data_IF_909017652338
#
_entry.id   IF_909017652338
#
_cell.length_a   1.000
_cell.length_b   1.000
_cell.length_c   1.000
_cell.angle_alpha   90.00
_cell.angle_beta   90.00
_cell.angle_gamma   90.00
#
_symmetry.space_group_name_H-M   'P 1'
#
loop_
_entity.id
_entity.type
_entity.pdbx_description
1 polymer ?
#
# COMPACT_ATOMS: atom_id res chain seq x y z
N UNK A 1 19.33 -21.26 0.63
CA UNK A 1 18.13 -22.12 0.52
C UNK A 1 16.83 -22.51 1.31
N UNK A 2 15.90 -22.69 1.18
CA UNK A 2 14.27 -22.03 2.33
C UNK A 2 14.66 -23.73 2.50
N UNK A 3 14.45 -24.89 1.89
CA UNK A 3 14.61 -26.24 2.36
C UNK A 3 15.73 -26.97 3.01
N UNK A 4 17.04 -26.39 3.15
CA UNK A 4 18.08 -27.20 4.52
C UNK A 4 17.11 -26.42 5.81
N UNK A 5 16.63 -25.15 5.96
CA UNK A 5 15.98 -24.94 6.75
C UNK A 5 15.22 -25.43 8.04
N UNK A 6 14.04 -26.27 6.93
CA UNK A 6 13.64 -27.22 7.77
C UNK A 6 13.96 -28.41 8.51
N UNK A 7 15.60 -28.49 8.25
CA UNK A 7 15.94 -30.11 8.67
C UNK A 7 17.11 -29.26 10.06
N UNK A 8 17.03 -27.99 10.61
CA UNK A 8 17.59 -27.41 11.09
C UNK A 8 16.39 -27.11 12.71
N UNK A 9 17.35 -27.86 14.15
CA UNK A 9 16.48 -27.69 15.23
C UNK A 9 16.13 -26.25 15.49
N UNK A 10 16.72 -25.44 15.72
CA UNK A 10 16.81 -24.08 15.94
C UNK A 10 15.85 -22.77 14.88
N UNK A 11 15.71 -24.12 13.88
CA UNK A 11 14.39 -23.54 12.77
C UNK A 11 13.30 -23.68 13.51
N UNK A 12 13.06 -25.05 14.05
CA UNK A 12 11.82 -25.96 14.19
C UNK A 12 11.14 -25.53 15.55
N UNK A 13 12.13 -24.31 16.30
CA UNK A 13 11.50 -23.75 17.48
C UNK A 13 10.38 -22.84 17.32
N UNK A 14 10.63 -21.99 16.10
CA UNK A 14 9.31 -21.43 15.79
C UNK A 14 8.09 -21.35 15.11
N UNK A 15 7.25 -20.85 15.82
CA UNK A 15 5.31 -21.11 15.57
C UNK A 15 5.25 -20.78 14.55
N UNK A 16 5.27 -21.90 13.35
CA UNK A 16 4.65 -21.12 12.31
C UNK A 16 4.42 -22.45 11.17
N UNK A 17 2.72 -22.67 10.77
CA UNK A 17 2.60 -24.12 11.07
C UNK A 17 2.88 -24.84 9.85
N UNK A 18 4.01 -25.06 9.37
CA UNK A 18 4.89 -26.07 8.15
C UNK A 18 5.52 -26.28 9.84
N UNK A 19 6.33 -25.44 10.35
CA UNK A 19 7.04 -25.98 11.39
C UNK A 19 6.67 -26.96 12.43
N UNK A 20 5.27 -26.37 13.28
CA UNK A 20 4.66 -26.95 14.04
C UNK A 20 4.57 -28.58 13.66
N UNK A 21 4.28 -28.81 11.95
CA UNK A 21 3.84 -29.77 11.46
C UNK A 21 5.03 -30.89 11.18
N UNK A 22 6.13 -30.33 10.75
CA UNK A 22 6.92 -31.20 10.72
C UNK A 22 7.78 -31.66 12.37
N UNK A 23 7.56 -30.85 13.73
CA UNK A 23 7.73 -32.12 14.61
C UNK A 23 6.94 -32.39 14.77
N UNK A 24 5.47 -32.51 15.06
CA UNK A 24 4.10 -32.91 15.23
C UNK A 24 4.86 -34.50 14.80
N UNK A 25 4.48 -34.65 13.06
CA UNK A 25 4.91 -35.52 12.41
C UNK A 25 5.89 -36.19 11.72
N UNK A 26 6.76 -35.35 12.29
CA UNK A 26 8.21 -35.72 11.41
C UNK A 26 8.59 -35.55 10.15
N UNK A 27 9.83 -35.89 9.50
CA UNK A 27 10.43 -34.95 8.23
C UNK A 27 9.87 -36.64 7.35
N UNK A 28 9.57 -37.67 7.79
CA UNK A 28 9.71 -39.39 7.30
C UNK A 28 8.26 -39.15 6.51
N UNK A 29 7.40 -38.11 7.02
CA UNK A 29 5.48 -37.99 6.99
C UNK A 29 5.34 -36.93 5.41
N UNK A 30 6.70 -36.20 5.19
CA UNK A 30 6.49 -35.24 4.06
C UNK A 30 6.87 -35.55 2.84
N UNK A 31 6.81 -35.19 1.99
CA UNK A 31 7.02 -35.33 0.25
C UNK A 31 7.70 -34.27 -0.03
N UNK A 32 8.85 -33.98 -0.42
CA UNK A 32 9.05 -33.27 -1.71
C UNK A 32 8.72 -33.13 -3.15
N UNK A 33 7.36 -32.32 -3.53
CA UNK A 33 7.29 -32.30 -5.38
C UNK A 33 7.93 -31.23 -5.92
N UNK A 34 8.48 -31.52 -7.01
CA UNK A 34 9.00 -30.25 -7.67
C UNK A 34 7.45 -29.64 -8.99
N UNK A 35 7.43 -28.84 -8.94
CA UNK A 35 6.10 -28.29 -9.51
C UNK A 35 6.39 -28.15 -11.14
N UNK A 36 8.10 -27.27 -11.14
CA UNK A 36 7.79 -26.56 -12.22
C UNK A 36 9.60 -26.46 -12.08
N UNK A 37 10.10 -26.75 -13.43
CA UNK A 37 11.48 -26.47 -13.42
C UNK A 37 11.66 -25.13 -14.21
N UNK A 38 12.71 -24.62 -13.90
CA UNK A 38 12.72 -23.05 -14.32
C UNK A 38 13.99 -22.84 -15.55
N UNK A 39 14.69 -24.21 -15.52
CA UNK A 39 15.68 -24.00 -15.83
C UNK A 39 17.02 -23.89 -14.92
N UNK A 40 18.36 -23.30 -16.07
CA UNK A 40 19.85 -23.42 -15.64
C UNK A 40 19.85 -22.19 -14.56
N UNK A 41 20.38 -22.15 -13.71
CA UNK A 41 20.49 -21.20 -12.76
C UNK A 41 20.99 -19.58 -13.76
N UNK A 42 20.43 -18.47 -13.10
CA UNK A 42 20.69 -16.97 -13.82
C UNK A 42 19.47 -16.89 -15.16
N UNK A 43 18.93 -17.94 -15.78
CA UNK A 43 18.38 -17.87 -16.83
C UNK A 43 17.08 -17.23 -16.72
N UNK A 44 16.40 -17.11 -15.23
CA UNK A 44 15.58 -16.24 -14.75
C UNK A 44 15.19 -15.33 -13.99
N UNK A 45 14.39 -14.10 -14.48
CA UNK A 45 14.55 -12.95 -13.80
C UNK A 45 13.65 -13.38 -12.16
N UNK A 46 14.78 -13.19 -10.90
CA UNK A 46 13.50 -12.87 -9.62
C UNK A 46 12.12 -12.74 -9.50
N UNK A 47 11.97 -11.32 -10.66
CA UNK A 47 10.05 -11.44 -10.85
C UNK A 47 9.04 -12.31 -11.46
N UNK A 48 9.93 -13.18 -12.35
CA UNK A 48 9.47 -14.26 -12.83
C UNK A 48 9.23 -15.50 -12.15
N UNK A 49 10.35 -15.49 -10.89
CA UNK A 49 10.19 -16.76 -10.53
C UNK A 49 9.06 -16.22 -9.07
N UNK A 50 8.72 -14.68 -9.10
CA UNK A 50 7.53 -14.78 -8.01
C UNK A 50 6.73 -14.94 -8.35
N UNK A 51 6.28 -14.54 -9.41
CA UNK A 51 4.76 -14.84 -10.20
C UNK A 51 4.95 -16.30 -10.27
N UNK A 52 5.57 -16.85 -10.71
CA UNK A 52 5.03 -18.25 -10.73
C UNK A 52 5.26 -18.81 -9.56
N UNK A 53 5.67 -18.75 -8.50
CA UNK A 53 5.46 -18.76 -7.02
C UNK A 53 4.02 -18.47 -6.62
N UNK A 54 3.55 -17.46 -6.92
CA UNK A 54 2.13 -16.83 -6.99
C UNK A 54 1.36 -17.29 -7.40
N UNK A 55 1.72 -17.50 -8.51
CA UNK A 55 0.37 -18.59 -9.80
C UNK A 55 -0.10 -20.17 -8.99
N UNK A 56 1.26 -20.48 -8.45
CA UNK A 56 1.04 -22.10 -7.53
C UNK A 56 0.44 -21.37 -6.13
N UNK A 57 0.42 -20.99 -5.50
CA UNK A 57 0.17 -20.45 -4.30
C UNK A 57 -1.53 -19.77 -4.53
N UNK A 58 -1.96 -19.19 -5.10
CA UNK A 58 -3.37 -18.70 -5.98
C UNK A 58 -4.17 -20.12 -5.92
N UNK A 59 -3.42 -21.07 -6.98
CA UNK A 59 -4.22 -22.58 -7.12
C UNK A 59 -4.47 -23.27 -6.07
N UNK A 60 -3.66 -23.34 -4.59
CA UNK A 60 -3.46 -23.63 -3.65
C UNK A 60 -4.55 -23.22 -2.72
N UNK A 61 -4.74 -21.70 -2.47
CA UNK A 61 -5.25 -21.17 -1.84
C UNK A 61 -6.91 -21.36 -2.17
N UNK A 62 -7.09 -21.25 -3.38
CA UNK A 62 -8.11 -21.65 -3.76
C UNK A 62 -8.82 -22.89 -3.90
N UNK A 63 -8.37 -23.57 -4.36
CA UNK A 63 -8.58 -25.19 -3.99
C UNK A 63 -8.39 -25.84 -3.10
N UNK A 64 -7.63 -25.99 -1.95
CA UNK A 64 -7.79 -26.64 -0.76
C UNK A 64 -7.52 -25.30 0.31
N UNK A 65 -8.36 -24.45 0.79
CA UNK A 65 -7.95 -23.26 1.94
C UNK A 65 -8.19 -23.83 2.95
N UNK A 66 -8.33 -24.96 3.34
CA UNK A 66 -8.13 -25.42 5.12
C UNK A 66 -7.11 -26.04 4.95
N UNK A 67 -6.33 -26.63 4.17
CA UNK A 67 -5.08 -27.23 4.21
C UNK A 67 -3.35 -26.52 4.05
N UNK A 68 -3.62 -24.72 3.80
CA UNK A 68 -2.74 -24.44 3.82
C UNK A 68 -1.69 -24.06 4.95
N UNK A 69 -0.44 -24.18 4.65
CA UNK A 69 0.42 -24.32 5.76
C UNK A 69 1.61 -23.21 5.78
N UNK A 70 1.03 -22.37 4.07
CA UNK A 70 1.48 -20.85 4.14
C UNK A 70 1.05 -19.73 4.58
N UNK A 71 1.23 -19.08 5.65
CA UNK A 71 0.82 -17.93 5.97
C UNK A 71 0.38 -16.50 5.25
N UNK A 72 1.27 -16.42 4.51
CA UNK A 72 1.71 -15.34 3.56
C UNK A 72 1.00 -15.72 2.82
N UNK A 73 -0.28 -14.25 1.85
CA UNK A 73 -0.70 -14.63 0.67
C UNK A 73 0.00 -14.48 -0.63
N UNK A 74 0.80 -13.68 -0.08
CA UNK A 74 1.75 -12.83 -1.62
C UNK A 74 3.03 -13.59 -1.33
N UNK A 75 3.42 -13.91 -2.77
CA UNK A 75 4.85 -14.66 -2.75
C UNK A 75 6.28 -13.20 -2.84
N UNK A 76 6.87 -14.32 -1.79
CA UNK A 76 8.10 -13.46 -1.58
C UNK A 76 7.49 -12.16 -0.81
N UNK A 77 7.12 -12.17 0.00
CA UNK A 77 6.25 -10.74 0.69
C UNK A 77 5.32 -11.21 2.15
N UNK A 78 5.56 -10.37 2.90
CA UNK A 78 4.09 -10.47 4.09
C UNK A 78 2.81 -9.83 3.76
N UNK A 79 2.64 -9.08 2.69
CA UNK A 79 1.35 -8.50 2.18
C UNK A 79 0.22 -10.02 2.04
N UNK A 80 -0.74 -8.77 2.76
CA UNK A 80 -1.80 -9.51 2.67
C UNK A 80 -1.93 -10.70 4.09
N UNK A 81 -0.82 -11.16 4.58
CA UNK A 81 -0.62 -11.58 6.08
C UNK A 81 -1.54 -10.52 7.31
N UNK A 82 -2.37 -11.75 7.85
CA UNK A 82 -3.67 -10.90 8.96
C UNK A 82 -3.12 -11.30 10.43
N UNK A 83 -2.56 -10.49 10.54
CA UNK A 83 -2.41 -10.99 12.49
C UNK A 83 -4.01 -11.78 13.58
N UNK A 84 -3.99 -12.40 14.10
CA UNK A 84 -5.14 -13.01 15.02
C UNK A 84 -5.41 -11.11 15.48
N UNK A 85 -6.70 -11.20 15.98
CA UNK A 85 -7.44 -10.15 16.69
C UNK A 85 -6.79 -9.88 18.11
N UNK A 86 -6.48 -11.06 18.73
CA UNK A 86 -5.50 -10.30 20.50
C UNK A 86 -4.71 -9.88 19.63
N UNK A 87 -3.75 -9.97 18.71
CA UNK A 87 -2.76 -9.23 18.50
C UNK A 87 -2.90 -8.03 18.27
N UNK A 88 -3.90 -7.55 17.39
CA UNK A 88 -4.49 -6.40 17.28
C UNK A 88 -5.03 -5.31 18.28
N UNK A 89 -5.53 -6.23 19.40
CA UNK A 89 -6.41 -6.00 20.50
C UNK A 89 -5.27 -5.38 21.35
N UNK A 90 -3.79 -6.19 21.84
CA UNK A 90 -2.65 -5.80 22.45
C UNK A 90 -1.81 -4.57 22.05
N UNK A 91 -2.21 -4.46 20.66
CA UNK A 91 -1.53 -3.29 20.19
C UNK A 91 -2.74 -1.88 20.12
N UNK A 92 -3.34 -1.25 20.76
CA UNK A 92 -4.50 -0.65 20.64
C UNK A 92 -5.33 -0.53 21.46
N UNK A 93 -5.68 0.35 22.39
CA UNK A 93 -6.49 0.97 23.07
C UNK A 93 -6.10 0.72 24.70
N UNK A 94 -6.80 0.16 25.73
CA UNK A 94 -6.11 -0.18 26.52
C UNK A 94 -5.34 -1.48 27.08
N UNK A 95 -5.43 -2.43 26.13
CA UNK A 95 -4.25 -3.30 26.10
C UNK A 95 -3.15 -3.14 25.68
N UNK A 96 -2.67 -1.72 25.06
CA UNK A 96 -1.63 -1.37 24.24
C UNK A 96 -0.59 -1.29 26.02
N UNK A 97 1.11 -1.86 26.12
CA UNK A 97 1.53 -1.52 26.94
C UNK A 97 1.88 -0.09 27.23
N UNK A 98 1.27 0.79 26.32
CA UNK A 98 2.02 2.27 25.98
C UNK A 98 0.45 2.79 25.82
N UNK A 99 -0.70 2.26 26.20
CA UNK A 99 -1.40 2.97 26.91
C UNK A 99 -1.56 4.19 27.81
N UNK A 100 -2.28 5.76 27.55
CA UNK A 100 -2.02 6.75 28.88
C UNK A 100 -0.74 7.27 29.13
N UNK A 101 0.56 5.95 28.38
CA UNK A 101 1.99 7.07 28.95
C UNK A 101 2.30 7.85 27.87
N UNK A 102 2.87 9.08 28.35
CA UNK A 102 3.23 10.51 27.89
C UNK A 102 4.27 10.52 27.68
N UNK A 103 4.72 10.44 26.30
CA UNK A 103 6.12 10.85 25.56
C UNK A 103 6.92 11.95 25.95
N UNK A 104 8.35 11.54 26.64
CA UNK A 104 9.08 12.71 26.82
C UNK A 104 9.26 13.92 25.82
N UNK A 105 9.78 14.85 26.17
CA UNK A 105 9.74 15.91 25.25
C UNK A 105 11.02 15.43 24.11
N UNK A 106 11.71 15.05 24.77
CA UNK A 106 13.62 14.60 24.19
C UNK A 106 12.91 13.29 23.42
N UNK A 107 12.14 12.51 23.91
CA UNK A 107 11.52 11.44 22.62
C UNK A 107 10.77 11.63 21.55
N UNK A 108 10.25 12.52 21.25
CA UNK A 108 9.45 13.14 20.40
C UNK A 108 10.29 14.28 19.26
N UNK A 109 11.43 14.69 20.24
CA UNK A 109 12.10 15.36 19.09
C UNK A 109 12.99 14.63 18.22
N UNK A 110 13.46 13.31 19.23
CA UNK A 110 14.22 12.16 18.12
C UNK A 110 13.19 11.52 17.61
N UNK A 111 12.06 11.21 17.19
CA UNK A 111 11.12 11.01 16.39
C UNK A 111 11.10 11.99 15.34
N UNK A 112 11.60 13.18 15.47
CA UNK A 112 10.87 14.35 14.44
C UNK A 112 12.48 14.74 13.74
N UNK A 113 13.50 14.67 14.20
CA UNK A 113 14.47 15.43 14.23
C UNK A 113 15.28 15.39 12.31
N UNK A 114 14.70 14.34 11.88
CA UNK A 114 15.50 14.07 10.57
C UNK A 114 14.15 14.26 9.64
N UNK A 115 13.08 15.18 9.99
CA UNK A 115 11.45 14.89 9.27
C UNK A 115 11.79 16.58 8.93
N UNK A 116 12.45 17.49 10.00
CA UNK A 116 12.12 18.96 9.68
C UNK A 116 13.19 19.88 9.33
N UNK A 117 12.83 20.76 9.04
CA UNK A 117 14.14 21.39 8.22
C UNK A 117 14.45 20.85 7.46
N UNK A 118 16.08 21.32 7.04
CA UNK A 118 17.15 21.12 6.45
C UNK A 118 17.71 19.34 6.48
N UNK A 119 17.05 18.86 7.87
CA UNK A 119 17.50 17.14 8.23
C UNK A 119 16.64 16.26 7.33
N UNK A 120 15.30 16.92 6.74
CA UNK A 120 14.31 16.26 5.33
C UNK A 120 14.19 16.12 4.04
N UNK A 121 15.11 14.60 3.92
CA UNK A 121 15.55 14.87 2.22
C UNK A 121 15.12 15.63 1.25
N UNK A 122 13.21 16.15 1.78
CA UNK A 122 13.09 16.80 0.37
C UNK A 122 13.03 18.41 0.62
N UNK A 123 13.96 18.99 1.81
CA UNK A 123 14.09 20.13 2.29
C UNK A 123 14.95 20.54 1.16
N UNK A 124 14.09 22.08 0.20
CA UNK A 124 14.25 22.51 -0.85
C UNK A 124 14.68 21.78 -1.68
N UNK A 125 14.33 20.27 -2.15
CA UNK A 125 14.20 20.25 -3.30
C UNK A 125 13.35 20.97 -3.99
N UNK A 126 13.73 21.27 -5.38
CA UNK A 126 12.64 21.33 -6.60
C UNK A 126 11.95 20.20 -7.36
N UNK A 127 10.69 20.24 -7.57
CA UNK A 127 9.86 19.09 -8.14
C UNK A 127 10.16 19.39 -9.78
N UNK A 128 10.54 18.12 -10.79
CA UNK A 128 10.51 18.23 -11.97
C UNK A 128 9.29 19.08 -12.33
N UNK A 129 9.06 19.73 -13.77
CA UNK A 129 7.09 20.23 -14.22
C UNK A 129 6.79 18.40 -14.30
N UNK A 130 6.99 17.35 -14.60
CA UNK A 130 6.31 16.85 -15.05
C UNK A 130 5.74 16.39 -13.62
N UNK A 131 6.49 16.26 -12.56
CA UNK A 131 6.26 15.76 -11.04
C UNK A 131 4.39 16.92 -10.73
N UNK A 132 5.43 18.17 -10.89
CA UNK A 132 4.05 18.86 -10.71
C UNK A 132 2.66 18.55 -11.69
N UNK A 133 2.97 18.61 -12.63
CA UNK A 133 2.02 18.05 -13.30
C UNK A 133 1.12 17.20 -12.42
N UNK A 134 1.78 16.17 -12.39
CA UNK A 134 0.84 14.95 -11.40
C UNK A 134 0.18 15.49 -10.35
N UNK A 135 1.12 16.28 -9.49
CA UNK A 135 0.86 17.05 -8.21
C UNK A 135 -0.83 17.49 -8.14
N UNK A 136 -0.63 18.23 -9.80
CA UNK A 136 -1.93 19.69 -10.07
C UNK A 136 -3.15 18.75 -9.96
N UNK A 137 -4.19 19.60 -9.32
CA UNK A 137 -5.70 19.13 -9.61
C UNK A 137 -6.33 20.30 -10.15
N UNK A 138 -6.38 19.39 -11.29
CA UNK A 138 -6.96 20.32 -12.36
C UNK A 138 -8.55 20.27 -11.64
N UNK A 139 -9.39 21.16 -13.24
CA UNK A 139 -10.46 21.41 -12.76
C UNK A 139 -11.65 21.74 -13.99
N UNK A 140 -11.79 21.08 -14.05
CA UNK A 140 -12.71 21.19 -15.72
C UNK A 140 -13.68 22.11 -15.76
N UNK A 141 -14.19 23.09 -16.60
CA UNK A 141 -15.23 24.37 -16.54
C UNK A 141 -15.84 24.00 -17.91
N UNK A 142 -16.93 23.84 -17.61
CA UNK A 142 -17.94 23.62 -18.76
C UNK A 142 -19.03 25.33 -18.62
N UNK A 143 -19.82 25.45 -19.87
CA UNK A 143 -20.44 25.75 -20.08
C UNK A 143 -21.99 25.31 -19.39
N UNK A 144 -22.80 26.19 -18.34
CA UNK A 144 -23.89 25.04 -17.76
C UNK A 144 -24.85 24.66 -18.67
N UNK A 145 -25.42 25.60 -19.63
CA UNK A 145 -26.31 26.02 -20.55
C UNK A 145 -26.16 24.37 -21.75
N UNK A 146 -25.32 24.56 -21.82
CA UNK A 146 -24.69 23.65 -23.30
C UNK A 146 -23.45 22.55 -22.93
N UNK A 147 -23.36 22.39 -21.70
CA UNK A 147 -21.86 21.44 -21.08
C UNK A 147 -21.04 21.34 -22.01
N UNK A 148 -20.48 22.37 -22.97
CA UNK A 148 -19.49 22.59 -23.73
C UNK A 148 -18.29 22.64 -22.66
N UNK A 149 -17.06 22.15 -22.85
CA UNK A 149 -15.92 21.99 -22.52
C UNK A 149 -15.72 23.78 -22.72
N UNK A 150 -15.09 24.26 -21.38
CA UNK A 150 -14.50 25.89 -21.64
C UNK A 150 -13.43 25.32 -21.46
N UNK A 151 -12.53 24.31 -20.96
CA UNK A 151 -11.16 23.57 -20.83
C UNK A 151 -10.64 23.38 -19.21
N UNK A 152 -9.46 23.37 -18.96
CA UNK A 152 -9.38 22.90 -17.64
C UNK A 152 -8.19 23.84 -17.21
N UNK A 153 -7.88 23.89 -16.18
CA UNK A 153 -7.37 24.76 -15.47
C UNK A 153 -6.95 24.53 -13.88
N UNK A 154 -5.65 24.94 -13.52
CA UNK A 154 -5.53 24.48 -12.09
C UNK A 154 -6.23 24.93 -10.98
N UNK A 155 -6.61 25.11 -9.85
CA UNK A 155 -7.19 25.97 -9.23
C UNK A 155 -6.83 26.71 -8.81
N UNK A 156 -5.83 27.49 -8.65
CA UNK A 156 -5.22 28.42 -8.89
C UNK A 156 -5.36 29.60 -10.04
N UNK A 157 -5.22 29.32 -11.37
CA UNK A 157 -5.72 29.49 -12.80
C UNK A 157 -7.26 29.97 -12.43
N UNK A 158 -7.94 28.50 -12.27
CA UNK A 158 -9.23 28.99 -12.21
C UNK A 158 -10.15 29.92 -11.52
N UNK A 159 -9.16 29.97 -9.80
CA UNK A 159 -9.62 31.29 -8.98
C UNK A 159 -9.05 32.64 -9.77
N UNK A 160 -8.23 32.97 -10.69
CA UNK A 160 -7.70 33.91 -11.33
C UNK A 160 -8.75 34.64 -12.57
N UNK A 161 -8.52 33.31 -13.23
CA UNK A 161 -9.60 33.48 -14.12
C UNK A 161 -11.34 33.73 -14.27
N UNK A 162 -11.88 33.46 -13.76
CA UNK A 162 -13.46 33.30 -13.31
C UNK A 162 -13.48 34.23 -12.26
N UNK A 163 -12.51 35.13 -11.24
CA UNK A 163 -12.67 36.12 -10.20
C UNK A 163 -13.13 35.23 -9.73
N UNK A 164 -13.17 34.09 -9.14
CA UNK A 164 -13.70 33.08 -7.98
C UNK A 164 -12.82 33.12 -6.63
N UNK A 165 -13.36 33.10 -5.40
CA UNK A 165 -12.80 32.45 -3.96
C UNK A 165 -12.69 31.11 -4.43
N UNK A 166 -11.15 30.84 -3.72
CA UNK A 166 -10.97 29.80 -3.23
C UNK A 166 -12.17 28.31 -2.56
N UNK A 167 -12.79 29.04 -1.36
CA UNK A 167 -13.87 28.66 -0.92
C UNK A 167 -15.05 28.53 -1.59
N UNK A 168 -15.34 29.59 -2.43
CA UNK A 168 -16.54 29.88 -2.57
C UNK A 168 -16.24 28.46 -4.16
N UNK A 169 -14.99 28.34 -5.08
CA UNK A 169 -15.08 27.53 -6.18
C UNK A 169 -14.62 25.77 -5.43
N UNK A 170 -14.54 25.49 -4.15
CA UNK A 170 -14.50 24.44 -3.32
C UNK A 170 -16.21 24.04 -2.97
N UNK A 171 -16.83 24.93 -3.05
CA UNK A 171 -18.56 25.08 -2.22
C UNK A 171 -18.81 24.35 -3.43
N UNK A 172 -18.71 25.38 -4.74
CA UNK A 172 -19.75 24.82 -5.91
C UNK A 172 -19.56 23.81 -6.44
N UNK A 173 -17.81 23.67 -6.47
CA UNK A 173 -17.70 22.10 -7.55
C UNK A 173 -17.96 20.99 -6.17
N UNK A 174 -17.88 21.00 -4.87
CA UNK A 174 -18.66 19.79 -3.96
C UNK A 174 -20.39 19.39 -4.12
N UNK A 175 -21.15 21.13 -4.42
CA UNK A 175 -22.70 20.99 -4.48
C UNK A 175 -23.01 20.36 -6.02
N UNK A 176 -21.99 20.19 -6.97
CA UNK A 176 -22.24 20.45 -8.52
C UNK A 176 -23.16 21.36 -8.74
N UNK A 177 -23.29 22.50 -8.71
CA UNK A 177 -24.31 23.58 -8.77
C UNK A 177 -23.44 24.41 -9.61
N UNK A 178 -24.13 24.93 -10.34
CA UNK A 178 -23.52 26.38 -11.74
C UNK A 178 -23.09 27.90 -10.74
N UNK A 179 -21.77 28.57 -11.38
CA UNK A 179 -21.58 29.25 -10.44
C UNK A 179 -22.01 30.50 -11.66
N UNK A 180 -22.19 31.61 -12.12
CA UNK A 180 -22.26 32.61 -12.94
C UNK A 180 -22.43 31.83 -14.57
N UNK A 181 -23.00 30.74 -14.72
CA UNK A 181 -23.94 29.87 -15.66
C UNK A 181 -22.57 29.19 -16.19
N UNK A 182 -21.28 28.89 -15.15
CA UNK A 182 -20.33 27.85 -15.03
C UNK A 182 -20.65 26.71 -14.07
N UNK A 183 -20.36 25.61 -15.01
CA UNK A 183 -20.10 24.40 -14.05
C UNK A 183 -18.88 23.80 -13.69
N UNK A 184 -18.14 23.46 -12.69
CA UNK A 184 -16.93 23.27 -12.43
C UNK A 184 -16.88 21.81 -11.87
N UNK A 185 -15.78 20.87 -12.28
CA UNK A 185 -15.81 19.46 -11.76
C UNK A 185 -14.37 19.81 -11.53
N UNK A 186 -14.14 18.51 -10.58
CA UNK A 186 -12.73 17.33 -10.27
C UNK A 186 -12.76 16.47 -11.77
N UNK A 187 -13.78 15.51 -12.28
CA UNK A 187 -13.79 15.16 -13.24
C UNK A 187 -13.96 15.02 -14.16
N UNK A 188 -13.92 14.54 -15.57
CA UNK A 188 -14.44 15.05 -16.60
C UNK A 188 -15.44 14.05 -16.95
N UNK A 189 -16.59 15.39 -17.12
CA UNK A 189 -18.02 15.08 -17.17
C UNK A 189 -18.26 14.23 -19.14
N UNK A 190 -17.63 14.75 -19.78
CA UNK A 190 -17.61 14.28 -21.32
C UNK A 190 -16.34 14.17 -21.61
#
# INVERSE_FOLDING_TARGET
MRLLSYWRHSILTRNLPIYNSLNKYGHNNFILAILEDLGPSGSVTKSYMLNREQFYLDILFSKYPMLKLNNSPTAGSTLGFKHKEEFRLNHSGKLNPMYNKTFSTEFKNMQIRNKVGINNPQFGVKKSAETIAKLTKLIYVYEFETKNLIGSYSTVQCSKEFKIGKDTLTKYIRNGIPYKNKLFSRIKLH
#
